data_IF_808511429290
#
_entry.id   IF_808511429290
#
_cell.length_a   1.000
_cell.length_b   1.000
_cell.length_c   1.000
_cell.angle_alpha   90.00
_cell.angle_beta   90.00
_cell.angle_gamma   90.00
#
_symmetry.space_group_name_H-M   'P 1'
#
loop_
_entity.id
_entity.type
_entity.pdbx_description
1 polymer ?
#
# COMPACT_ATOMS: atom_id res chain seq x y z
N UNK A 1 7.01 -8.97 -13.33
CA UNK A 1 6.82 -7.47 -13.74
C UNK A 1 5.36 -7.09 -13.49
N UNK A 2 5.89 -5.13 -13.73
CA UNK A 2 4.42 -4.40 -13.36
C UNK A 2 3.36 -4.80 -14.33
N UNK A 3 4.19 -4.69 -15.53
CA UNK A 3 3.23 -4.33 -16.62
C UNK A 3 2.13 -6.30 -17.33
N UNK A 4 2.59 -7.03 -16.22
CA UNK A 4 2.05 -8.17 -15.98
C UNK A 4 1.17 -8.27 -14.58
N UNK A 5 1.37 -7.54 -13.90
CA UNK A 5 0.83 -8.00 -12.47
C UNK A 5 -0.68 -7.56 -12.34
N UNK A 6 -1.32 -8.35 -11.99
CA UNK A 6 -2.89 -8.65 -11.87
C UNK A 6 -3.38 -7.80 -10.57
N UNK A 7 -3.80 -6.57 -10.67
CA UNK A 7 -4.67 -5.99 -9.26
C UNK A 7 -5.14 -6.51 -8.76
N UNK A 8 -5.08 -6.71 -7.36
CA UNK A 8 -5.44 -7.64 -5.86
C UNK A 8 -6.31 -6.68 -5.51
N UNK A 9 -5.91 -5.74 -5.43
CA UNK A 9 -6.74 -4.48 -4.65
C UNK A 9 -5.70 -3.02 -4.22
N UNK A 10 -6.22 -2.25 -3.74
CA UNK A 10 -5.59 -0.79 -3.19
C UNK A 10 -5.35 -0.64 -1.77
N UNK A 11 -4.24 0.11 -1.46
CA UNK A 11 -4.36 0.62 0.50
C UNK A 11 -3.99 1.72 0.47
N UNK A 12 -4.31 2.22 1.08
CA UNK A 12 -4.61 3.80 1.36
C UNK A 12 -4.30 4.07 2.75
N UNK A 13 -3.65 5.26 2.95
CA UNK A 13 -3.43 5.66 4.34
C UNK A 13 -3.26 7.23 4.29
N UNK A 14 -3.89 8.45 5.16
CA UNK A 14 -4.12 9.49 5.64
C UNK A 14 -3.67 9.95 6.64
N UNK A 15 -3.68 9.06 7.95
CA UNK A 15 -3.97 9.48 8.93
C UNK A 15 -3.37 8.13 10.04
N UNK A 16 -2.45 8.35 10.56
CA UNK A 16 -1.60 7.39 10.98
C UNK A 16 -2.66 6.63 12.07
N UNK A 17 -2.37 5.08 11.88
CA UNK A 17 -3.12 4.34 12.81
C UNK A 17 -4.46 3.91 11.72
N UNK A 18 -4.53 4.44 10.91
CA UNK A 18 -6.00 4.23 9.77
C UNK A 18 -5.79 4.05 8.74
N UNK A 19 -6.33 3.01 8.49
CA UNK A 19 -5.74 2.48 6.84
C UNK A 19 -6.83 1.63 5.77
N UNK A 20 -6.88 1.92 4.97
CA UNK A 20 -8.36 1.21 4.40
C UNK A 20 -8.00 0.66 3.37
N UNK A 21 -8.51 -0.68 2.59
CA UNK A 21 -8.04 -1.50 1.68
C UNK A 21 -9.29 -1.75 0.58
N UNK A 22 -9.29 -1.25 -0.81
CA UNK A 22 -10.20 -1.68 -1.81
C UNK A 22 -9.75 -3.20 -2.43
N UNK A 23 -10.19 -3.63 -1.99
CA UNK A 23 -10.45 -5.01 -3.33
C UNK A 23 -10.88 -5.54 -4.20
N UNK A 24 -10.32 -5.87 -5.27
CA UNK A 24 -10.76 -5.80 -6.79
C UNK A 24 -10.24 -7.00 -7.33
N UNK A 25 -11.98 -7.15 -8.38
CA UNK A 25 -11.80 -8.41 -8.50
C UNK A 25 -12.30 -10.01 -7.95
N UNK A 26 -12.31 -9.82 -6.70
CA UNK A 26 -12.99 -10.52 -6.02
C UNK A 26 -14.43 -11.31 -5.44
N UNK A 27 -14.80 -12.30 -5.22
CA UNK A 27 -15.82 -13.21 -5.83
C UNK A 27 -15.69 -14.30 -3.92
N UNK A 28 -16.08 -14.51 -3.32
CA UNK A 28 -18.30 -13.47 -2.63
C UNK A 28 -17.58 -12.52 -1.94
N UNK A 29 -18.98 -11.97 -1.30
CA UNK A 29 -18.96 -10.37 -1.14
C UNK A 29 -17.64 -10.08 0.08
N UNK A 30 -17.36 -9.01 -0.17
CA UNK A 30 -16.11 -8.48 0.48
C UNK A 30 -16.23 -7.23 1.25
N UNK A 31 -16.07 -7.38 2.89
CA UNK A 31 -16.39 -6.68 3.75
C UNK A 31 -15.10 -5.43 3.37
N UNK A 32 -15.58 -4.57 3.20
CA UNK A 32 -14.51 -3.41 2.76
C UNK A 32 -15.01 -2.49 4.60
N UNK A 33 -13.63 -2.59 5.31
CA UNK A 33 -13.65 -1.76 6.51
C UNK A 33 -12.38 -1.38 6.97
N UNK A 34 -12.39 0.16 7.39
CA UNK A 34 -10.86 0.57 7.80
C UNK A 34 -10.76 -0.17 9.05
N UNK A 35 -9.28 -0.78 8.81
CA UNK A 35 -8.41 -1.55 9.13
C UNK A 35 -7.73 -0.44 10.63
N UNK A 36 -8.17 -0.41 11.37
CA UNK A 36 -7.72 0.00 12.09
C UNK A 36 -6.90 -1.09 13.54
N UNK A 37 -5.48 -0.41 13.77
CA UNK A 37 -4.48 -1.49 14.94
C UNK A 37 -5.39 -1.14 16.41
N UNK A 38 -6.51 -0.50 16.33
CA UNK A 38 -6.77 0.20 17.94
C UNK A 38 -7.94 -0.78 18.74
N UNK A 39 -8.73 -1.76 17.37
CA UNK A 39 -10.30 -2.34 17.70
C UNK A 39 -10.15 -3.51 17.42
N UNK A 40 -9.87 -4.40 17.97
CA UNK A 40 -9.73 -6.07 18.30
C UNK A 40 -11.43 -6.34 18.94
N UNK A 41 -12.13 -5.40 19.36
CA UNK A 41 -12.93 -5.62 19.84
C UNK A 41 -14.26 -4.66 19.30
N UNK A 42 -14.86 -6.04 18.68
CA UNK A 42 -16.63 -5.91 18.61
C UNK A 42 -16.95 -5.75 16.89
N UNK A 43 -17.38 -6.84 16.62
CA UNK A 43 -17.83 -6.94 15.23
C UNK A 43 -18.66 -5.78 14.46
N UNK A 44 -17.81 -5.22 13.33
CA UNK A 44 -18.26 -4.48 12.68
C UNK A 44 -18.62 -5.03 11.37
N UNK A 45 -19.55 -6.19 10.94
CA UNK A 45 -20.03 -6.96 9.85
C UNK A 45 -21.17 -6.25 9.61
N UNK A 46 -21.65 -5.36 8.95
CA UNK A 46 -22.97 -5.31 8.55
C UNK A 46 -22.81 -6.24 7.35
N UNK A 47 -24.09 -6.78 7.30
CA UNK A 47 -24.22 -7.95 6.27
C UNK A 47 -24.65 -7.40 4.83
N UNK A 48 -24.41 -6.24 4.89
CA UNK A 48 -24.18 -5.35 3.50
C UNK A 48 -22.80 -4.82 3.03
N UNK A 49 -21.66 -5.73 3.14
CA UNK A 49 -20.32 -4.90 2.65
C UNK A 49 -20.58 -5.15 1.29
N UNK A 50 -19.52 -3.79 0.83
CA UNK A 50 -19.67 -3.68 -0.63
C UNK A 50 -19.34 -5.00 -1.31
N UNK A 51 -20.16 -5.16 -2.51
CA UNK A 51 -20.00 -6.26 -3.24
C UNK A 51 -18.49 -6.05 -4.05
N UNK A 52 -18.05 -6.85 -4.48
CA UNK A 52 -16.55 -7.05 -5.56
C UNK A 52 -17.00 -6.27 -6.99
N UNK A 53 -15.94 -5.04 -6.45
CA UNK A 53 -16.14 -3.85 -8.03
C UNK A 53 -15.52 -4.19 -8.61
N UNK A 54 -15.79 -4.40 -9.74
CA UNK A 54 -15.31 -4.54 -11.29
C UNK A 54 -14.00 -3.55 -11.13
N UNK A 55 -12.51 -3.86 -11.30
CA UNK A 55 -11.63 -2.69 -11.33
C UNK A 55 -11.64 -1.74 -12.16
N UNK A 56 -12.43 -2.08 -13.37
CA UNK A 56 -13.06 -0.21 -14.08
C UNK A 56 -13.29 0.26 -13.16
N UNK A 57 -14.44 0.12 -12.94
CA UNK A 57 -15.10 1.02 -11.87
C UNK A 57 -14.37 1.35 -10.47
N UNK A 58 -13.69 0.59 -10.21
CA UNK A 58 -12.70 1.10 -9.09
C UNK A 58 -11.63 2.26 -9.60
N UNK A 59 -11.08 1.91 -10.30
CA UNK A 59 -9.96 3.02 -11.00
C UNK A 59 -10.54 3.90 -11.65
N UNK A 60 -11.81 3.97 -12.44
CA UNK A 60 -12.66 5.30 -12.42
C UNK A 60 -12.62 5.69 -11.67
N UNK A 61 -13.46 5.73 -10.23
CA UNK A 61 -13.36 6.38 -9.09
C UNK A 61 -12.64 6.79 -8.68
N UNK A 62 -11.12 6.29 -8.69
CA UNK A 62 -10.01 6.66 -7.38
C UNK A 62 -9.29 7.70 -8.99
N UNK A 63 -9.31 7.10 -9.92
CA UNK A 63 -8.68 8.33 -10.76
C UNK A 63 -8.34 9.89 -10.88
N UNK A 64 -9.85 10.67 -10.22
CA UNK A 64 -9.75 12.03 -9.93
C UNK A 64 -8.59 12.37 -8.89
N UNK A 65 -8.31 11.12 -7.78
CA UNK A 65 -7.29 11.75 -6.84
C UNK A 65 -6.33 11.16 -6.93
N UNK A 66 -6.05 10.05 -7.78
CA UNK A 66 -4.62 9.57 -8.11
C UNK A 66 -3.81 10.43 -9.42
N UNK A 67 -4.64 10.80 -10.08
CA UNK A 67 -3.83 11.74 -11.64
C UNK A 67 -3.86 12.63 -11.05
N UNK A 68 -4.57 13.97 -10.01
CA UNK A 68 -4.43 15.12 -9.58
C UNK A 68 -3.21 15.27 -9.18
N UNK A 69 -2.07 16.07 -10.04
CA UNK A 69 -0.56 16.18 -9.70
C UNK A 69 -1.00 17.69 -8.28
N UNK A 70 -1.74 18.26 -7.59
CA UNK A 70 -2.10 19.01 -6.71
C UNK A 70 -2.38 18.11 -5.49
N UNK A 71 -2.68 16.72 -5.24
CA UNK A 71 -2.74 15.82 -4.13
C UNK A 71 -1.14 14.98 -3.83
N UNK A 72 -1.05 15.36 -3.21
CA UNK A 72 0.89 14.66 -3.33
C UNK A 72 0.25 13.11 -3.15
N UNK A 73 1.36 12.14 -3.11
CA UNK A 73 1.12 11.02 -3.12
C UNK A 73 2.34 10.53 -2.40
N UNK A 74 2.44 9.87 -1.13
CA UNK A 74 3.74 8.67 -0.69
C UNK A 74 3.29 7.14 -0.99
N UNK A 75 4.31 6.70 -1.28
CA UNK A 75 4.52 5.40 -1.63
C UNK A 75 5.72 4.86 -1.13
N UNK A 76 6.46 3.56 -1.15
CA UNK A 76 7.26 2.52 -0.91
C UNK A 76 7.67 1.86 -2.73
N UNK A 77 8.42 2.08 -2.88
CA UNK A 77 8.53 2.36 -4.33
C UNK A 77 7.39 2.13 -5.21
N UNK A 78 7.62 3.26 -5.26
CA UNK A 78 5.62 4.30 -5.11
C UNK A 78 6.00 4.24 -7.45
N UNK A 79 7.24 4.15 -8.00
CA UNK A 79 7.19 3.60 -9.37
C UNK A 79 6.75 2.30 -9.86
N UNK A 80 6.75 1.39 -8.86
CA UNK A 80 6.29 0.03 -9.35
C UNK A 80 4.64 -0.07 -9.40
N UNK A 81 3.94 0.97 -8.47
CA UNK A 81 2.46 1.12 -8.79
C UNK A 81 1.82 1.61 -9.27
N UNK A 82 2.70 2.54 -9.34
CA UNK A 82 2.50 3.74 -10.88
C UNK A 82 2.84 3.01 -11.89
N UNK A 83 3.45 2.26 -12.30
CA UNK A 83 3.01 1.34 -13.46
C UNK A 83 2.19 0.34 -13.58
N UNK A 84 1.67 -0.49 -12.42
CA UNK A 84 1.27 -1.51 -12.45
C UNK A 84 -0.25 -0.50 -12.91
N UNK A 85 -0.19 0.16 -12.15
CA UNK A 85 -2.05 1.05 -12.42
C UNK A 85 -1.62 1.79 -13.93
N UNK A 86 -0.67 1.90 -14.34
CA UNK A 86 -0.87 2.52 -15.89
C UNK A 86 -0.62 1.54 -17.11
N UNK A 87 -0.80 0.23 -16.72
CA UNK A 87 -0.83 -0.93 -17.26
C UNK A 87 -1.94 -1.97 -16.86
N UNK A 88 -3.05 -1.12 -16.40
CA UNK A 88 -3.87 -2.03 -16.44
C UNK A 88 -5.47 -1.93 -17.43
N UNK A 89 -6.27 -2.77 -18.09
CA UNK A 89 -6.97 -2.58 -19.02
C UNK A 89 -8.74 -3.12 -18.44
N UNK A 90 -9.64 -2.24 -19.02
CA UNK A 90 -9.49 -1.35 -19.60
C UNK A 90 -9.29 0.39 -19.55
N UNK A 91 -9.10 0.29 -18.29
CA UNK A 91 -8.88 1.66 -17.57
C UNK A 91 -7.53 1.58 -16.90
N UNK A 92 -6.90 2.60 -17.48
CA UNK A 92 -5.03 2.75 -16.78
C UNK A 92 -5.46 4.38 -15.75
N UNK A 93 -4.72 3.86 -15.19
CA UNK A 93 -4.52 5.80 -14.21
C UNK A 93 -3.03 6.05 -14.47
N UNK A 94 -2.57 7.10 -14.71
CA UNK A 94 -1.80 7.58 -14.96
C UNK A 94 -1.38 8.40 -13.38
N UNK A 95 -0.77 7.77 -12.70
CA UNK A 95 -0.37 8.27 -11.08
C UNK A 95 0.45 9.54 -11.00
N UNK A 96 -0.31 10.74 -11.05
CA UNK A 96 0.08 12.32 -10.36
C UNK A 96 0.54 12.75 -9.38
N UNK A 97 1.39 13.48 -9.30
CA UNK A 97 2.11 14.39 -7.61
C UNK A 97 2.75 12.93 -6.40
N UNK A 98 3.66 12.20 -6.84
CA UNK A 98 4.03 11.12 -6.60
C UNK A 98 4.90 12.15 -5.63
N UNK A 99 5.13 12.77 -4.64
CA UNK A 99 6.40 13.73 -3.79
C UNK A 99 6.68 13.24 -2.86
N UNK A 100 6.60 11.69 -2.61
CA UNK A 100 7.42 11.00 -1.89
C UNK A 100 7.73 9.31 -2.07
N UNK A 101 8.78 9.18 -1.87
CA UNK A 101 9.29 7.68 -1.75
C UNK A 101 10.08 7.17 -0.91
N UNK A 102 9.30 6.43 0.40
CA UNK A 102 10.14 5.89 1.27
C UNK A 102 11.62 5.22 1.38
N UNK A 103 11.12 4.33 0.14
CA UNK A 103 12.41 3.48 -0.22
C UNK A 103 13.69 4.21 -0.83
N UNK A 104 13.27 5.53 -1.93
CA UNK A 104 14.40 6.39 -2.12
C UNK A 104 14.86 7.44 -1.17
N UNK A 105 13.94 7.78 -0.30
CA UNK A 105 14.22 8.81 0.78
C UNK A 105 15.50 8.03 2.00
N UNK A 106 15.31 6.56 2.68
CA UNK A 106 15.77 5.64 3.23
C UNK A 106 17.42 5.30 2.75
N UNK A 107 17.31 5.37 0.80
CA UNK A 107 18.57 5.02 0.82
C UNK A 107 19.19 6.40 0.44
N UNK A 108 18.76 7.54 0.37
CA UNK A 108 19.34 8.84 0.34
C UNK A 108 19.66 9.44 2.15
N UNK A 109 19.07 8.66 2.97
CA UNK A 109 19.63 8.65 4.07
C UNK A 109 20.83 7.88 5.08
N UNK A 110 20.53 6.96 4.23
CA UNK A 110 21.11 5.88 5.00
C UNK A 110 21.63 5.07 3.46
N UNK A 111 23.12 5.59 2.99
CA UNK A 111 23.26 4.59 1.48
C UNK A 111 24.14 3.41 2.16
N UNK A 112 24.11 2.72 3.02
CA UNK A 112 25.50 1.86 2.92
C UNK A 112 24.10 0.96 4.48
N UNK A 113 22.78 1.06 4.58
CA UNK A 113 21.85 0.14 5.01
C UNK A 113 21.51 -0.76 3.79
N UNK A 114 21.91 -2.60 4.47
CA UNK A 114 21.71 -3.48 3.48
C UNK A 114 20.56 -3.69 2.97
N UNK A 115 19.48 -3.06 3.09
CA UNK A 115 18.45 -3.01 2.21
C UNK A 115 17.36 -1.96 3.08
N UNK A 116 16.32 -1.46 1.97
CA UNK A 116 15.43 -0.10 1.94
C UNK A 116 13.85 -0.90 1.38
N UNK A 117 13.68 -2.14 2.16
CA UNK A 117 12.54 -2.60 2.19
C UNK A 117 11.94 -2.33 3.39
N UNK A 118 10.41 -2.62 3.04
CA UNK A 118 9.56 -1.45 4.45
C UNK A 118 9.21 -2.65 5.69
N UNK A 119 9.76 -3.77 5.58
CA UNK A 119 9.83 -4.38 6.82
C UNK A 119 11.15 -4.17 7.67
N UNK A 120 11.92 -3.96 7.05
CA UNK A 120 13.35 -3.55 7.55
C UNK A 120 13.46 -2.10 8.00
N UNK A 121 12.57 -0.99 7.16
CA UNK A 121 12.59 -0.36 7.99
C UNK A 121 11.34 0.09 9.01
N UNK A 122 10.72 -0.51 8.70
CA UNK A 122 9.29 -0.34 9.60
C UNK A 122 9.84 -0.70 10.86
N UNK A 123 10.98 -1.76 11.20
CA UNK A 123 11.26 -2.16 11.92
C UNK A 123 12.45 -1.47 13.09
N UNK A 124 13.04 -1.14 12.08
CA UNK A 124 14.33 -0.37 12.55
C UNK A 124 14.16 0.94 13.15
N UNK A 125 13.15 1.73 11.94
CA UNK A 125 12.49 3.49 12.09
C UNK A 125 11.29 3.52 13.23
N UNK A 126 10.63 2.59 13.41
CA UNK A 126 9.17 2.99 13.98
C UNK A 126 9.04 1.66 15.40
N UNK A 127 9.85 0.51 15.29
CA UNK A 127 9.60 -0.17 15.94
C UNK A 127 8.58 -1.33 15.61
N UNK A 128 8.24 -1.17 14.61
CA UNK A 128 7.21 -1.86 13.87
C UNK A 128 7.48 -3.62 13.20
N UNK A 129 7.62 -4.76 13.92
CA UNK A 129 7.06 -5.60 13.06
C UNK A 129 6.48 -5.69 12.57
N UNK A 130 6.11 -5.68 11.01
CA UNK A 130 5.29 -5.92 10.40
C UNK A 130 4.84 -7.61 9.98
N UNK A 131 3.59 -7.64 9.46
CA UNK A 131 3.13 -9.35 8.75
C UNK A 131 4.20 -9.53 7.71
N UNK A 132 5.03 -10.66 7.89
CA UNK A 132 5.96 -10.98 6.86
C UNK A 132 5.18 -11.41 5.54
N UNK A 133 5.43 -10.71 4.47
CA UNK A 133 4.54 -11.65 3.07
C UNK A 133 4.68 -13.34 3.06
N UNK A 134 5.79 -13.91 3.95
CA UNK A 134 5.82 -15.36 3.72
C UNK A 134 4.19 -16.08 4.73
N UNK A 135 3.90 -15.13 5.77
CA UNK A 135 2.96 -15.77 6.38
C UNK A 135 1.17 -15.50 5.64
N UNK A 136 1.50 -14.90 4.42
CA UNK A 136 0.07 -14.81 3.43
C UNK A 136 0.65 -15.96 2.25
N UNK A 137 1.39 -15.97 1.91
CA UNK A 137 1.87 -16.20 0.99
C UNK A 137 2.19 -17.79 0.82
N UNK A 138 3.26 -18.36 2.04
CA UNK A 138 3.54 -19.52 2.44
C UNK A 138 4.64 -19.31 2.01
N UNK A 139 5.64 -20.52 1.80
CA UNK A 139 7.16 -20.53 1.11
C UNK A 139 7.39 -22.11 0.18
N UNK A 140 8.33 -22.19 -0.68
CA UNK A 140 8.50 -22.81 -1.69
C UNK A 140 7.67 -23.33 -2.61
N UNK A 141 7.38 -24.71 -2.45
CA UNK A 141 6.20 -25.05 -3.70
C UNK A 141 4.97 -25.06 -3.12
N UNK A 142 4.49 -24.64 -1.99
CA UNK A 142 2.99 -24.38 -1.57
C UNK A 142 2.76 -22.85 -1.67
N UNK A 143 3.55 -22.61 -1.75
CA UNK A 143 3.46 -20.95 -2.16
C UNK A 143 2.09 -20.25 -3.41
N UNK A 144 1.24 -19.78 -2.63
CA UNK A 144 0.10 -19.33 -3.45
C UNK A 144 0.15 -17.56 -3.86
N UNK A 145 -0.95 -17.50 -4.82
CA UNK A 145 -0.83 -15.98 -5.24
C UNK A 145 -1.54 -15.05 -4.70
N UNK A 146 -1.22 -13.62 -4.03
CA UNK A 146 -1.89 -12.93 -2.97
C UNK A 146 -3.46 -13.27 -3.54
N UNK A 147 -4.04 -13.52 -4.91
CA UNK A 147 -5.46 -13.04 -4.72
C UNK A 147 -6.43 -14.69 -3.97
N UNK A 148 -4.86 -15.76 -3.76
CA UNK A 148 -5.77 -17.04 -3.24
C UNK A 148 -6.07 -16.81 -1.65
N UNK A 149 -5.18 -15.55 -1.26
CA UNK A 149 -5.07 -15.16 0.07
C UNK A 149 -6.41 -15.02 0.53
N UNK A 150 -6.91 -15.40 1.34
CA UNK A 150 -8.32 -15.00 2.34
C UNK A 150 -8.13 -13.17 2.54
N UNK A 151 -9.07 -12.61 1.67
CA UNK A 151 -9.27 -11.19 2.10
C UNK A 151 -9.23 -10.10 3.05
N UNK A 152 -9.75 -10.79 4.30
CA UNK A 152 -9.37 -10.31 5.53
C UNK A 152 -7.69 -10.23 5.98
N UNK A 153 -6.95 -11.04 5.46
CA UNK A 153 -5.73 -11.25 5.68
C UNK A 153 -4.64 -10.09 4.64
N UNK A 154 -5.09 -9.83 3.50
CA UNK A 154 -4.68 -9.07 2.36
C UNK A 154 -4.90 -7.74 2.83
N UNK A 155 -6.14 -7.12 3.26
CA UNK A 155 -6.70 -6.01 4.00
C UNK A 155 -5.79 -5.69 5.32
N UNK A 156 -5.25 -6.62 6.00
CA UNK A 156 -4.80 -6.44 7.40
C UNK A 156 -3.21 -5.91 7.24
N UNK A 157 -2.60 -6.82 6.32
CA UNK A 157 -1.36 -6.69 5.31
C UNK A 157 -0.95 -5.49 4.64
N UNK A 158 -1.92 -5.23 3.60
CA UNK A 158 -2.09 -3.86 2.95
C UNK A 158 -2.52 -2.68 3.72
N UNK A 159 -3.08 -2.48 4.75
CA UNK A 159 -3.71 -1.83 5.41
C UNK A 159 -2.79 -1.71 6.52
N UNK A 160 -1.68 -2.15 6.70
CA UNK A 160 -0.08 -1.74 7.68
C UNK A 160 0.87 -1.38 7.33
N UNK A 161 1.26 -1.82 5.76
CA UNK A 161 1.66 -1.54 5.03
C UNK A 161 1.26 0.01 4.88
N UNK A 162 0.60 0.67 4.22
CA UNK A 162 0.02 2.03 3.61
C UNK A 162 -0.10 2.69 5.10
N UNK A 163 -0.31 2.08 6.39
CA UNK A 163 0.04 2.93 7.35
C UNK A 163 1.29 3.35 8.04
N UNK A 164 2.55 2.09 8.05
CA UNK A 164 3.66 1.85 8.11
C UNK A 164 4.57 3.24 7.04
N UNK A 165 4.31 3.06 5.70
CA UNK A 165 4.67 4.00 4.63
C UNK A 165 4.55 5.82 4.84
N UNK A 166 3.21 6.01 5.59
CA UNK A 166 2.81 7.37 5.62
C UNK A 166 3.80 7.48 7.09
N UNK A 167 3.73 6.73 7.87
CA UNK A 167 4.63 6.59 9.45
C UNK A 167 6.22 7.27 9.22
N UNK A 168 7.21 6.75 8.13
CA UNK A 168 8.04 6.24 7.79
C UNK A 168 8.66 8.04 6.72
N UNK A 169 7.17 8.62 5.97
CA UNK A 169 7.78 9.66 5.87
C UNK A 169 8.25 10.56 7.05
N UNK A 170 7.12 10.50 7.89
CA UNK A 170 7.13 11.81 8.64
C UNK A 170 8.74 11.26 9.22
N UNK A 171 9.27 10.09 9.63
CA UNK A 171 10.66 10.03 10.14
C UNK A 171 11.36 10.62 9.30
N UNK A 172 11.67 10.16 7.91
CA UNK A 172 13.00 10.52 6.94
C UNK A 172 12.32 12.03 6.12
N UNK A 173 10.91 12.62 6.04
CA UNK A 173 11.34 14.00 5.53
C UNK A 173 12.31 15.11 6.45
N UNK A 174 12.42 15.34 7.53
CA UNK A 174 12.60 16.43 8.36
C UNK A 174 14.62 15.41 8.40
N UNK A 175 14.72 14.34 8.12
CA UNK A 175 16.31 14.03 7.86
C UNK A 175 16.43 14.15 6.64
N UNK A 176 16.00 14.02 5.75
CA UNK A 176 16.55 14.49 4.09
C UNK A 176 16.54 16.11 3.92
N UNK A 177 15.75 16.88 4.95
CA UNK A 177 15.95 17.91 4.92
C UNK A 177 17.14 18.50 5.40
N UNK A 178 17.22 18.22 6.50
CA UNK A 178 18.45 18.30 7.34
C UNK A 178 19.92 18.31 6.38
N UNK A 179 19.86 16.70 5.50
CA UNK A 179 21.15 17.11 5.27
C UNK A 179 20.88 17.20 4.20
N UNK A 180 20.29 18.19 3.57
CA UNK A 180 20.48 19.27 2.08
C UNK A 180 20.19 18.44 0.87
N UNK A 181 19.40 17.07 1.30
CA UNK A 181 19.09 16.29 -0.07
C UNK A 181 17.63 17.09 -0.25
N UNK A 182 17.44 18.17 -1.21
CA UNK A 182 16.41 18.59 -1.54
C UNK A 182 16.27 17.63 -3.22
N UNK A 183 14.95 17.19 -3.54
CA UNK A 183 14.48 16.82 -4.89
C UNK A 183 14.08 18.45 -5.20
N UNK A 184 14.99 18.71 -6.32
CA UNK A 184 14.70 19.42 -7.88
C UNK A 184 13.89 19.03 -8.47
#
# INVERSE_FOLDING_TARGET
VPTQAELVGLSFSWKEGEAWYVPVNRDPPIFGGAVTRARAEGSLFDEEGPRSRDVEEILRRLAPVLEDPSIEKTGQNAKYDALVLACQQPVSVEVQGIGFDTMIADFLVRPDARTHNLDAMSLERLGIAKIPTSDLLGTGKAQITMREVPIGKVAAYACEDADCTLRLRRVFEPEREANGVGVE
#
